data_IF_686804166444
#
_entry.id   IF_686804166444
#
_cell.length_a   1.000
_cell.length_b   1.000
_cell.length_c   1.000
_cell.angle_alpha   90.00
_cell.angle_beta   90.00
_cell.angle_gamma   90.00
#
_symmetry.space_group_name_H-M   'P 1'
#
loop_
_entity.id
_entity.type
_entity.pdbx_description
1 polymer ?
#
# COMPACT_ATOMS: atom_id res chain seq x y z
N UNK A 1 -23.87 17.34 -11.92
CA UNK A 1 -24.18 16.04 -11.26
C UNK A 1 -22.63 15.24 -12.39
N UNK A 2 -21.70 15.03 -12.23
CA UNK A 2 -21.02 14.71 -12.78
C UNK A 2 -20.60 12.65 -12.65
N UNK A 3 -21.41 11.75 -13.35
CA UNK A 3 -21.44 10.83 -13.61
C UNK A 3 -19.81 10.28 -13.01
N UNK A 4 -19.65 9.56 -12.36
CA UNK A 4 -18.43 8.87 -11.57
C UNK A 4 -18.29 8.06 -11.92
N UNK A 5 -17.57 8.22 -13.23
CA UNK A 5 -17.15 6.92 -13.97
C UNK A 5 -16.47 6.11 -12.80
N UNK A 6 -17.00 4.60 -12.75
CA UNK A 6 -16.16 4.18 -11.57
C UNK A 6 -15.20 3.91 -12.07
N UNK A 7 -13.86 3.92 -11.07
CA UNK A 7 -12.85 3.08 -11.10
C UNK A 7 -12.67 1.58 -11.80
N UNK A 8 -12.27 1.44 -12.36
CA UNK A 8 -12.09 -0.11 -13.03
C UNK A 8 -11.69 -0.80 -12.14
N UNK A 9 -11.91 -2.21 -11.64
CA UNK A 9 -11.16 -2.87 -10.74
C UNK A 9 -10.38 -4.09 -11.16
N UNK A 10 -9.09 -3.37 -10.74
CA UNK A 10 -8.22 -3.85 -10.96
C UNK A 10 -7.83 -5.61 -10.47
N UNK A 11 -6.80 -6.34 -10.68
CA UNK A 11 -6.92 -7.46 -9.80
C UNK A 11 -7.53 -7.68 -8.25
N UNK A 12 -7.99 -8.59 -8.03
CA UNK A 12 -8.46 -8.82 -6.85
C UNK A 12 -8.01 -9.30 -5.68
N UNK A 13 -7.27 -8.88 -4.64
CA UNK A 13 -6.66 -9.31 -3.18
C UNK A 13 -7.02 -10.95 -2.78
N UNK A 14 -5.89 -11.26 -2.64
CA UNK A 14 -5.94 -12.60 -1.86
C UNK A 14 -6.27 -12.80 -0.55
N UNK A 15 -6.83 -11.72 0.06
CA UNK A 15 -7.91 -11.78 1.29
C UNK A 15 -9.14 -11.01 1.06
N UNK A 16 -9.71 -11.39 2.63
CA UNK A 16 -11.59 -11.41 2.55
C UNK A 16 -11.00 -9.85 3.15
N UNK A 17 -11.70 -8.96 2.23
CA UNK A 17 -12.12 -7.31 2.63
C UNK A 17 -13.56 -7.09 3.43
N UNK A 18 -13.74 -6.22 4.34
CA UNK A 18 -14.67 -5.64 4.75
C UNK A 18 -14.78 -4.18 4.21
N UNK A 19 -16.20 -3.70 4.05
CA UNK A 19 -16.90 -2.35 3.62
C UNK A 19 -16.06 -1.13 4.25
N UNK A 20 -15.40 -0.15 3.36
CA UNK A 20 -14.51 0.87 3.91
C UNK A 20 -15.71 1.25 5.25
N UNK A 21 -14.84 1.08 6.98
CA UNK A 21 -15.85 2.34 7.62
C UNK A 21 -15.54 3.64 7.41
N UNK A 22 -16.85 4.81 7.64
CA UNK A 22 -17.09 5.80 7.17
C UNK A 22 -16.26 6.63 7.27
N UNK A 23 -15.26 6.66 7.97
CA UNK A 23 -13.84 7.72 8.30
C UNK A 23 -13.55 7.60 6.76
N UNK A 24 -13.03 6.11 6.57
CA UNK A 24 -11.60 5.84 5.51
C UNK A 24 -12.88 6.19 4.01
N UNK A 25 -14.18 6.37 4.20
CA UNK A 25 -15.00 5.83 2.97
C UNK A 25 -15.12 7.48 2.72
N UNK A 26 -14.76 8.47 3.65
CA UNK A 26 -14.83 10.02 3.57
C UNK A 26 -13.46 10.48 2.90
N UNK A 27 -12.43 9.92 3.60
CA UNK A 27 -11.15 9.85 2.58
C UNK A 27 -10.91 9.47 1.12
N UNK A 28 -11.61 8.63 0.93
CA UNK A 28 -11.53 8.14 -0.41
C UNK A 28 -12.44 8.54 -1.33
N UNK A 29 -13.63 9.57 -1.24
CA UNK A 29 -14.32 10.38 -1.61
C UNK A 29 -13.53 11.87 -1.75
N UNK A 30 -12.52 12.27 -0.88
CA UNK A 30 -11.66 13.43 -1.21
C UNK A 30 -10.22 13.29 -1.84
N UNK A 31 -10.00 11.62 -2.40
CA UNK A 31 -8.75 11.54 -3.25
C UNK A 31 -8.60 12.29 -3.93
N UNK A 32 -7.30 12.95 -4.69
CA UNK A 32 -7.07 13.62 -5.87
C UNK A 32 -7.10 12.69 -7.40
N UNK A 33 -7.71 13.75 -8.09
CA UNK A 33 -8.03 13.07 -9.32
C UNK A 33 -6.61 12.30 -9.50
N UNK A 34 -5.82 12.44 -9.58
CA UNK A 34 -4.29 12.24 -10.28
C UNK A 34 -4.06 11.14 -9.29
N UNK A 35 -4.24 10.83 -8.60
CA UNK A 35 -3.99 9.36 -7.72
C UNK A 35 -5.16 8.37 -8.04
N UNK A 36 -6.55 9.00 -8.50
CA UNK A 36 -7.65 8.04 -8.98
C UNK A 36 -7.35 7.56 -10.55
N UNK A 37 -6.42 8.42 -11.34
CA UNK A 37 -6.23 8.42 -12.67
C UNK A 37 -4.56 7.18 -13.09
N UNK A 38 -4.05 7.21 -11.58
CA UNK A 38 -2.90 6.20 -11.15
C UNK A 38 -3.31 4.96 -11.01
N UNK A 39 -4.23 4.89 -10.20
CA UNK A 39 -5.11 3.68 -9.87
C UNK A 39 -5.65 2.81 -11.31
N UNK A 40 -6.53 4.00 -12.33
CA UNK A 40 -7.00 3.12 -13.37
C UNK A 40 -5.95 3.12 -14.34
N UNK A 41 -4.76 3.49 -14.18
CA UNK A 41 -3.56 3.29 -15.56
C UNK A 41 -3.59 1.68 -14.96
N UNK A 42 -3.18 1.32 -13.86
CA UNK A 42 -2.68 0.00 -13.12
C UNK A 42 -4.01 -0.89 -13.39
N UNK A 43 -5.48 -0.60 -13.66
CA UNK A 43 -6.40 -1.56 -12.91
C UNK A 43 -6.52 -2.14 -14.54
N UNK A 44 -6.12 -1.16 -15.57
CA UNK A 44 -6.78 -1.78 -16.89
C UNK A 44 -5.49 -2.16 -17.49
N UNK A 45 -4.14 -2.11 -17.22
CA UNK A 45 -2.85 -2.84 -17.53
C UNK A 45 -3.31 -4.61 -16.51
N UNK A 46 -4.43 -5.00 -16.01
CA UNK A 46 -4.80 -6.00 -15.69
C UNK A 46 -4.20 -5.94 -14.04
N UNK A 47 -3.44 -4.89 -13.22
CA UNK A 47 -2.95 -4.85 -11.69
C UNK A 47 -3.66 -4.92 -10.91
N UNK A 48 -3.20 -5.05 -9.90
CA UNK A 48 -3.90 -5.17 -8.44
C UNK A 48 -3.18 -3.63 -7.97
N UNK A 49 -4.13 -3.20 -7.49
CA UNK A 49 -3.33 -1.50 -7.15
C UNK A 49 -4.55 -1.27 -5.66
N UNK A 50 -3.29 -1.29 -3.96
CA UNK A 50 -4.19 -0.80 -2.99
C UNK A 50 -3.15 0.46 -2.22
N UNK A 51 -4.55 1.56 -1.87
CA UNK A 51 -4.00 2.44 -0.90
C UNK A 51 -3.21 1.85 0.61
N UNK A 52 -1.87 1.74 1.22
CA UNK A 52 -1.34 1.13 2.30
C UNK A 52 -0.62 1.74 3.50
N UNK A 53 -0.49 1.64 4.54
CA UNK A 53 -0.02 1.82 5.25
C UNK A 53 0.04 2.95 6.09
N UNK A 54 0.34 4.08 6.33
CA UNK A 54 0.47 5.52 7.43
C UNK A 54 -0.78 6.12 6.37
N UNK A 55 -1.31 6.44 5.23
CA UNK A 55 -2.12 6.79 4.83
C UNK A 55 -4.01 6.33 4.92
N UNK A 56 -4.01 4.80 5.23
CA UNK A 56 -5.17 4.05 5.77
C UNK A 56 -4.76 4.87 7.15
N UNK A 57 -4.46 4.37 7.89
CA UNK A 57 -4.20 4.84 9.52
C UNK A 57 -4.77 6.05 10.01
N UNK A 58 -4.30 7.23 9.33
CA UNK A 58 -4.51 8.44 9.27
C UNK A 58 -5.88 8.96 9.04
N UNK A 59 -6.03 8.19 7.68
CA UNK A 59 -7.69 8.53 7.35
C UNK A 59 -8.76 8.01 8.01
N UNK A 60 -8.43 6.53 8.85
CA UNK A 60 -9.24 5.94 10.01
C UNK A 60 -9.40 7.08 11.10
N UNK A 61 -8.44 7.37 12.01
CA UNK A 61 -7.96 8.57 12.94
C UNK A 61 -8.68 9.89 12.12
N UNK A 62 -9.24 9.95 10.92
CA UNK A 62 -9.79 11.27 10.66
C UNK A 62 -8.36 12.72 10.22
N UNK A 63 -7.01 12.04 10.80
CA UNK A 63 -6.38 12.98 10.41
C UNK A 63 -5.78 13.43 8.59
N UNK A 64 -5.19 14.68 8.09
CA UNK A 64 -4.72 14.52 7.27
C UNK A 64 -3.56 13.46 6.99
N UNK A 65 -3.99 12.87 5.69
CA UNK A 65 -3.08 11.82 5.10
C UNK A 65 -2.08 12.37 3.83
N UNK A 66 -1.09 13.14 4.03
CA UNK A 66 -0.66 13.92 2.75
C UNK A 66 -0.02 13.22 1.42
N UNK A 67 0.82 11.84 2.49
CA UNK A 67 1.55 10.96 1.85
C UNK A 67 0.84 9.99 1.70
N UNK A 68 0.26 9.34 0.61
CA UNK A 68 -0.10 8.17 -0.76
C UNK A 68 0.59 7.07 -0.65
N UNK A 69 0.70 6.05 -0.23
CA UNK A 69 1.60 4.99 -0.55
C UNK A 69 0.26 4.16 -1.39
N UNK A 70 1.41 3.22 -1.99
CA UNK A 70 0.44 2.39 -3.03
C UNK A 70 1.12 1.10 -3.42
N UNK A 71 0.45 -0.63 -2.71
CA UNK A 71 1.40 -1.26 -3.04
C UNK A 71 0.57 -2.11 -4.21
N UNK A 72 1.14 -2.69 -5.34
CA UNK A 72 1.15 -3.22 -6.64
C UNK A 72 1.25 -4.57 -6.96
N UNK A 73 0.81 -5.47 -7.58
CA UNK A 73 0.78 -6.48 -8.48
C UNK A 73 1.96 -6.21 -10.00
N UNK A 74 2.08 -4.86 -9.90
CA UNK A 74 2.83 -4.52 -11.09
C UNK A 74 4.34 -4.30 -10.90
N UNK A 75 4.86 -5.08 -11.73
CA UNK A 75 6.59 -4.68 -11.81
C UNK A 75 7.17 -3.39 -12.36
N UNK A 76 8.53 -3.54 -11.43
CA UNK A 76 8.89 -1.76 -11.67
C UNK A 76 9.38 -1.71 -12.69
N UNK A 77 9.30 -2.76 -14.13
CA UNK A 77 10.00 -2.65 -15.10
C UNK A 77 8.41 -2.43 -15.97
N UNK A 78 7.49 -2.83 -16.05
CA UNK A 78 6.31 -2.49 -16.41
C UNK A 78 5.87 -0.93 -15.37
N UNK A 79 6.04 -0.52 -14.57
CA UNK A 79 5.49 0.34 -14.52
C UNK A 79 6.62 1.88 -14.72
N UNK A 80 7.56 1.44 -15.54
CA UNK A 80 8.17 2.34 -15.83
C UNK A 80 7.58 2.34 -17.62
N UNK A 81 7.16 1.41 -17.80
CA UNK A 81 6.65 1.43 -19.44
C UNK A 81 5.29 2.07 -19.17
N UNK A 82 4.38 2.00 -18.37
CA UNK A 82 3.00 2.57 -17.88
C UNK A 82 2.91 4.12 -18.03
N UNK A 83 4.00 4.40 -17.16
CA UNK A 83 3.88 6.07 -16.61
C UNK A 83 4.64 6.82 -17.40
N UNK A 84 6.00 5.88 -17.47
CA UNK A 84 6.85 6.44 -18.99
C UNK A 84 7.22 7.84 -18.19
N UNK A 85 7.38 8.81 -18.52
CA UNK A 85 8.50 10.29 -18.32
C UNK A 85 7.72 10.55 -16.88
N UNK A 86 6.55 10.45 -16.37
CA UNK A 86 6.20 10.10 -14.99
C UNK A 86 6.30 9.77 -14.06
N UNK A 87 7.63 8.27 -14.63
CA UNK A 87 7.58 7.52 -13.66
C UNK A 87 8.89 7.64 -12.96
N UNK A 88 9.78 7.84 -11.77
CA UNK A 88 10.92 8.10 -11.82
C UNK A 88 11.63 6.77 -10.61
N UNK A 89 12.81 6.14 -11.08
CA UNK A 89 13.16 4.87 -10.48
C UNK A 89 14.03 5.00 -9.41
N UNK A 90 13.37 5.81 -8.04
CA UNK A 90 13.79 5.95 -6.66
C UNK A 90 14.21 4.96 -6.03
N UNK A 91 13.59 3.57 -5.92
CA UNK A 91 14.15 2.56 -5.54
C UNK A 91 13.34 1.29 -6.22
N UNK A 92 14.10 1.42 -7.23
CA UNK A 92 13.13 0.34 -8.25
C UNK A 92 14.39 -1.21 -7.83
N UNK A 93 15.38 -1.20 -7.23
CA UNK A 93 16.22 -2.63 -6.38
C UNK A 93 14.79 -2.75 -5.49
N UNK A 94 14.56 -2.27 -4.92
CA UNK A 94 13.69 -2.36 -3.57
C UNK A 94 11.93 -2.76 -4.24
N UNK A 95 11.62 -2.33 -5.43
CA UNK A 95 10.12 -2.32 -6.27
C UNK A 95 9.63 -1.37 -5.88
N UNK A 96 10.28 0.04 -6.16
CA UNK A 96 9.74 1.09 -5.37
C UNK A 96 9.61 2.37 -6.88
N UNK A 97 8.60 2.90 -7.06
CA UNK A 97 8.72 3.80 -8.30
C UNK A 97 8.00 4.77 -7.90
N UNK A 98 8.50 6.26 -7.82
CA UNK A 98 7.87 7.38 -7.98
C UNK A 98 7.05 7.50 -8.70
N UNK A 99 5.81 7.67 -9.11
CA UNK A 99 4.87 8.36 -9.82
C UNK A 99 4.45 10.31 -10.10
N UNK A 100 4.75 10.80 -10.78
CA UNK A 100 4.45 12.23 -11.31
C UNK A 100 3.56 12.43 -10.89
N UNK A 101 2.20 13.09 -10.16
CA UNK A 101 1.09 13.29 -10.20
C UNK A 101 1.05 14.82 -10.22
N UNK A 102 0.12 15.48 -10.87
CA UNK A 102 -0.18 17.07 -10.43
C UNK A 102 0.17 17.57 -9.17
N UNK A 103 1.66 18.21 -9.19
CA UNK A 103 2.33 18.60 -8.49
C UNK A 103 2.46 17.80 -7.16
N UNK A 104 2.08 16.62 -6.87
CA UNK A 104 2.59 15.63 -6.07
C UNK A 104 3.07 14.58 -6.63
N UNK A 105 4.16 13.86 -5.82
CA UNK A 105 4.60 12.49 -6.39
C UNK A 105 3.69 11.25 -5.40
N UNK A 106 3.71 10.37 -5.93
CA UNK A 106 3.30 9.01 -5.37
C UNK A 106 4.13 7.52 -5.26
N UNK A 107 4.31 7.24 -4.04
CA UNK A 107 5.27 6.07 -4.11
C UNK A 107 4.67 4.73 -4.24
N UNK A 108 4.79 4.24 -5.51
CA UNK A 108 4.23 2.77 -5.83
C UNK A 108 5.48 1.85 -5.70
N UNK A 109 4.80 0.73 -4.99
CA UNK A 109 5.61 -0.16 -4.63
C UNK A 109 5.00 -1.74 -4.92
N UNK A 110 5.57 -2.58 -5.74
CA UNK A 110 5.87 -3.54 -5.89
C UNK A 110 5.42 -4.59 -5.07
N UNK A 111 4.54 -5.46 -5.11
CA UNK A 111 4.32 -6.91 -4.14
C UNK A 111 5.51 -7.31 -3.53
N UNK A 112 6.03 -7.90 -2.60
CA UNK A 112 6.89 -8.20 -2.36
C UNK A 112 6.74 -9.94 -1.66
N UNK A 113 7.35 -11.03 -1.73
CA UNK A 113 7.17 -11.96 -0.88
C UNK A 113 8.35 -12.09 -0.06
N UNK A 114 8.44 -12.58 0.99
CA UNK A 114 9.74 -12.26 1.98
C UNK A 114 11.26 -13.06 1.42
N UNK A 115 12.06 -12.43 1.47
CA UNK A 115 13.39 -13.02 0.76
C UNK A 115 13.87 -13.49 2.07
N UNK A 116 14.54 -14.75 2.45
CA UNK A 116 15.39 -15.11 3.57
C UNK A 116 16.62 -14.56 3.70
N UNK A 117 16.33 -13.37 4.49
CA UNK A 117 17.65 -12.70 5.72
C UNK A 117 18.45 -13.52 5.78
N UNK A 118 19.74 -13.70 5.04
CA UNK A 118 20.95 -14.42 5.27
C UNK A 118 21.96 -13.54 6.04
N UNK A 119 22.16 -12.28 5.85
CA UNK A 119 22.80 -11.30 6.54
C UNK A 119 22.47 -10.08 7.44
N UNK A 120 21.06 -9.86 8.02
CA UNK A 120 20.58 -8.74 8.76
C UNK A 120 20.89 -7.22 8.52
N UNK A 121 21.30 -7.16 6.80
CA UNK A 121 20.70 -5.97 6.31
C UNK A 121 20.48 -5.58 4.88
N UNK A 122 20.19 -6.27 4.30
CA UNK A 122 19.77 -5.91 2.99
C UNK A 122 19.00 -7.59 2.42
N UNK A 123 18.15 -7.70 1.83
CA UNK A 123 17.52 -9.03 0.65
C UNK A 123 18.82 -9.27 -0.26
N UNK A 124 19.45 -10.25 -0.61
CA UNK A 124 19.93 -10.12 -1.23
C UNK A 124 19.42 -10.50 -3.05
N UNK A 125 18.28 -10.68 -2.63
CA UNK A 125 17.53 -10.96 -3.94
C UNK A 125 15.67 -10.31 -3.80
N UNK A 126 15.49 -9.59 -4.29
CA UNK A 126 13.80 -9.03 -3.77
C UNK A 126 13.29 -10.07 -5.03
N UNK A 127 12.11 -10.72 -4.15
CA UNK A 127 10.84 -11.44 -5.01
C UNK A 127 9.95 -11.04 -5.25
N UNK A 128 9.73 -10.15 -6.17
CA UNK A 128 8.41 -9.76 -6.70
C UNK A 128 7.01 -11.07 -6.20
N UNK A 129 6.13 -10.53 -5.60
CA UNK A 129 5.19 -11.00 -5.37
C UNK A 129 3.72 -10.88 -6.27
N UNK A 130 2.29 -11.35 -5.85
CA UNK A 130 1.42 -11.11 -6.22
C UNK A 130 0.05 -11.19 -5.20
N UNK A 131 0.98 -11.41 -3.90
CA UNK A 131 -0.28 -11.68 -2.50
C UNK A 131 -0.02 -10.28 -1.72
N UNK A 132 -1.19 -9.87 -1.81
CA UNK A 132 -1.45 -8.26 -0.57
C UNK A 132 -0.98 -9.18 0.81
N UNK A 133 -1.91 -9.91 0.86
CA UNK A 133 -1.39 -10.63 2.26
C UNK A 133 0.04 -11.16 2.92
N UNK A 134 0.37 -11.59 1.94
CA UNK A 134 2.26 -11.84 2.14
C UNK A 134 2.93 -9.80 2.26
N UNK A 135 2.14 -9.00 1.46
CA UNK A 135 3.01 -8.04 1.35
C UNK A 135 2.59 -7.42 2.75
N UNK A 136 1.40 -7.45 3.39
CA UNK A 136 1.24 -7.05 4.91
C UNK A 136 1.76 -7.66 6.04
N UNK A 137 1.92 -9.07 5.74
CA UNK A 137 2.84 -9.83 6.81
C UNK A 137 4.36 -9.51 7.16
N UNK A 138 4.49 -8.78 6.26
CA UNK A 138 6.10 -8.00 6.34
C UNK A 138 6.36 -6.59 7.19
N UNK A 139 4.92 -5.78 7.09
CA UNK A 139 5.46 -4.37 7.62
C UNK A 139 5.28 -4.37 9.47
N UNK A 140 6.05 -3.53 9.76
CA UNK A 140 6.28 -3.18 11.01
C UNK A 140 5.37 -3.17 12.14
N UNK A 141 4.19 -2.69 11.97
CA UNK A 141 3.01 -2.50 12.92
C UNK A 141 1.50 -2.96 12.59
N UNK A 142 0.60 -3.58 13.12
CA UNK A 142 -0.53 -3.69 12.73
C UNK A 142 -1.12 -2.89 12.28
N UNK A 143 -1.32 -1.37 12.89
CA UNK A 143 -2.16 -0.66 12.22
C UNK A 143 -1.41 0.22 10.89
N UNK A 144 -0.21 0.12 10.35
CA UNK A 144 0.50 0.06 9.63
C UNK A 144 0.24 -1.01 7.91
N UNK A 145 -0.21 -2.04 8.65
CA UNK A 145 -0.27 -3.63 7.88
C UNK A 145 -2.04 -3.51 7.41
N UNK A 146 -2.53 -2.10 7.26
CA UNK A 146 -3.73 -1.98 6.51
C UNK A 146 -3.51 -1.99 5.07
N UNK A 147 -4.65 -2.19 4.33
CA UNK A 147 -4.62 -1.87 2.51
C UNK A 147 -6.03 -1.27 2.14
N UNK A 148 -6.38 -0.58 1.42
CA UNK A 148 -7.58 -0.43 0.95
C UNK A 148 -7.34 -0.42 -0.88
N UNK A 149 -8.69 -1.18 -1.56
CA UNK A 149 -9.17 -1.08 -2.71
C UNK A 149 -9.91 0.16 -2.71
N UNK A 150 -9.73 0.31 -3.70
CA UNK A 150 -10.46 1.87 -3.71
C UNK A 150 -11.83 1.59 -4.20
N UNK A 151 -11.56 0.91 -5.51
CA UNK A 151 -12.39 0.94 -6.77
C UNK A 151 -13.48 0.08 -6.28
N UNK A 152 -13.13 -1.12 -5.25
CA UNK A 152 -14.25 -1.64 -4.18
C UNK A 152 -15.05 -1.28 -2.85
N UNK A 153 -14.34 -0.12 -2.68
CA UNK A 153 -15.00 0.41 -0.96
C UNK A 153 -14.19 -0.85 0.04
N UNK A 154 -13.16 -1.21 -0.52
CA UNK A 154 -12.98 -2.65 0.70
C UNK A 154 -11.47 -2.23 1.32
N UNK A 155 -11.44 -2.27 2.79
CA UNK A 155 -10.54 -2.38 3.78
C UNK A 155 -10.03 -3.74 4.35
N UNK A 156 -8.59 -3.95 3.95
CA UNK A 156 -7.99 -5.24 4.55
C UNK A 156 -6.97 -4.95 5.58
N UNK A 157 -7.89 -5.42 6.37
CA UNK A 157 -6.98 -5.20 8.24
C UNK A 157 -6.67 -6.56 8.83
N UNK A 158 -5.63 -7.74 7.92
CA UNK A 158 -5.84 -8.91 8.57
C UNK A 158 -4.95 -9.15 9.85
N UNK A 159 -4.49 -8.37 10.46
CA UNK A 159 -3.47 -8.37 11.90
C UNK A 159 -4.61 -7.52 12.94
N UNK A 160 -5.88 -6.97 12.27
CA UNK A 160 -6.46 -6.06 13.38
C UNK A 160 -6.01 -4.95 14.31
N UNK A 161 -5.22 -4.19 12.91
CA UNK A 161 -4.81 -3.00 13.23
C UNK A 161 -5.86 -1.66 13.75
N UNK A 162 -7.26 -1.82 13.01
CA UNK A 162 -7.97 -1.02 13.74
C UNK A 162 -8.17 -0.85 15.33
N UNK A 163 -8.62 -2.35 16.06
CA UNK A 163 -8.65 -2.61 16.88
C UNK A 163 -7.80 -2.08 17.94
N UNK A 164 -6.22 -2.29 17.40
CA UNK A 164 -4.90 -2.28 18.13
C UNK A 164 -5.20 -0.25 18.43
N UNK A 165 -5.68 0.25 16.72
CA UNK A 165 -5.65 2.22 17.29
C UNK A 165 -6.86 2.57 17.90
N UNK A 166 -7.72 1.65 17.90
CA UNK A 166 -9.19 2.36 19.31
C UNK A 166 -8.49 1.93 20.28
N UNK A 167 -8.13 0.88 20.58
CA UNK A 167 -7.38 0.64 22.30
C UNK A 167 -6.30 0.89 22.51
N UNK A 168 -5.39 2.04 21.66
CA UNK A 168 -3.95 2.65 21.54
C UNK A 168 -2.51 2.19 21.82
N UNK A 169 -3.17 0.71 21.36
CA UNK A 169 -1.96 -0.45 21.55
C UNK A 169 -1.29 -0.38 20.35
N UNK A 170 -0.10 0.04 20.25
CA UNK A 170 1.50 -0.49 19.51
C UNK A 170 1.63 -1.79 19.31
N UNK A 171 1.47 -2.68 18.17
CA UNK A 171 1.80 -3.66 18.12
C UNK A 171 2.27 -4.44 16.95
N UNK A 172 2.90 -5.17 16.81
CA UNK A 172 4.24 -5.24 15.61
C UNK A 172 3.26 -6.64 15.42
N UNK A 173 3.77 -6.72 14.11
CA UNK A 173 3.02 -7.62 13.31
C UNK A 173 4.06 -9.26 13.64
N UNK A 174 3.81 -10.28 13.58
CA UNK A 174 4.09 -11.61 14.25
C UNK A 174 4.96 -11.33 15.14
N UNK A 175 6.44 -11.76 15.04
CA UNK A 175 7.17 -11.85 16.15
C UNK A 175 7.79 -9.88 16.43
N UNK A 176 7.49 -9.53 17.68
CA UNK A 176 7.99 -8.01 17.86
C UNK A 176 9.79 -8.28 17.85
N UNK A 177 10.11 -9.00 18.54
CA UNK A 177 11.56 -9.09 18.71
C UNK A 177 12.19 -9.46 17.49
N UNK A 178 12.00 -10.23 16.02
CA UNK A 178 12.26 -10.21 14.68
C UNK A 178 12.21 -9.05 14.04
N UNK A 179 10.74 -8.08 14.67
CA UNK A 179 10.31 -7.35 13.24
C UNK A 179 11.89 -5.87 13.89
N UNK A 180 11.96 -5.93 15.16
CA UNK A 180 13.10 -4.97 16.01
C UNK A 180 14.57 -5.12 15.12
N UNK A 181 14.74 -6.13 15.18
CA UNK A 181 16.06 -7.17 14.64
C UNK A 181 16.30 -6.48 12.88
N UNK A 182 15.39 -6.96 11.95
CA UNK A 182 15.12 -6.32 10.57
C UNK A 182 15.32 -4.70 10.61
N UNK A 183 14.77 -3.83 11.46
CA UNK A 183 14.94 -2.40 11.34
C UNK A 183 14.96 -1.94 13.19
N UNK A 184 16.14 -1.07 13.24
CA UNK A 184 16.70 -0.62 14.96
C UNK A 184 15.50 0.60 15.06
N UNK A 185 15.03 1.06 13.62
CA UNK A 185 14.39 2.34 13.99
C UNK A 185 13.03 2.00 14.42
N UNK A 186 12.39 0.79 14.24
CA UNK A 186 10.95 0.45 15.09
C UNK A 186 11.37 0.36 16.29
N UNK A 187 12.00 0.82 16.80
CA UNK A 187 12.61 0.94 18.80
C UNK A 187 12.01 2.32 19.11
N UNK A 188 12.75 3.26 18.19
CA UNK A 188 12.40 4.49 18.34
C UNK A 188 10.80 5.07 17.84
#
# INVERSE_FOLDING_TARGET
>A
MVASDALPPGLEADLEGAPCPPPVSRWLASLPSDVLALLQTLAEAGEGAWLVGGCVRDAWLGAAAPDIDICTTCVPERMMELFGERAIPTGIDFGTITVKGDGRHYEVTTLRTESLYRDGRRPDRVVWGSSLKEDLSRRDFTFNSMAVDVARGRLYDPYNGINDLQQRIVRAVGVAGLRCEEDALRIL
#
